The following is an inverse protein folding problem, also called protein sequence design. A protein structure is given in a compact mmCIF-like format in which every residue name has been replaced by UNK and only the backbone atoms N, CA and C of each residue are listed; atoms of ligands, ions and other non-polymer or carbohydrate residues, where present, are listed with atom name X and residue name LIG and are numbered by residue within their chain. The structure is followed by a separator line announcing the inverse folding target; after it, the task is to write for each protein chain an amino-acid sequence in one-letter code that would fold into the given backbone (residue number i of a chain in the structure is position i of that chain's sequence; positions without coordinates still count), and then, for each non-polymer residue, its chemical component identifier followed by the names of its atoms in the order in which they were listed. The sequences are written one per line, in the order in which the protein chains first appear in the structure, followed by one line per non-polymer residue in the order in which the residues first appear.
data_IF_357948229304
#
_entry.id   IF_357948229304
#
_cell.length_a   1.000
_cell.length_b   1.000
_cell.length_c   1.000
_cell.angle_alpha   90.00
_cell.angle_beta   90.00
_cell.angle_gamma   90.00
#
_symmetry.space_group_name_H-M   'P 1'
#
loop_
_entity.id
_entity.type
_entity.pdbx_description
1 polymer ?
#
# COMPACT_ATOMS: atom_id res chain seq x y z
N UNK A 1 -16.62 16.26 2.11
CA UNK A 1 -15.45 15.43 1.59
C UNK A 1 -16.00 14.10 1.23
N UNK A 2 -16.53 13.28 -0.25
CA UNK A 2 -16.67 12.00 -0.15
C UNK A 2 -15.41 10.76 0.27
N UNK A 3 -16.29 9.71 0.45
CA UNK A 3 -15.38 8.41 1.46
C UNK A 3 -14.33 8.39 0.40
N UNK A 4 -14.29 8.11 -1.32
CA UNK A 4 -13.58 8.35 -1.98
C UNK A 4 -12.34 9.28 -1.97
N UNK A 5 -12.82 10.15 -1.41
CA UNK A 5 -11.50 11.78 -1.77
C UNK A 5 -11.06 11.27 -0.35
N UNK A 6 -11.48 10.76 1.02
CA UNK A 6 -10.60 10.32 2.01
C UNK A 6 -9.42 9.61 1.96
N UNK A 7 -10.39 7.95 1.33
CA UNK A 7 -9.30 7.47 1.06
C UNK A 7 -8.02 7.19 0.53
N UNK A 8 -8.48 8.44 -0.78
CA UNK A 8 -7.45 8.86 -2.06
C UNK A 8 -6.25 9.59 -1.13
N UNK A 9 -6.64 10.48 0.08
CA UNK A 9 -6.00 11.43 1.06
C UNK A 9 -5.38 10.69 2.06
N UNK A 10 -5.74 9.45 2.30
CA UNK A 10 -5.13 8.82 3.34
C UNK A 10 -3.89 7.56 3.00
N UNK A 11 -4.04 7.02 1.43
CA UNK A 11 -3.35 6.51 1.04
C UNK A 11 -1.89 7.13 0.30
N UNK A 12 -1.93 8.33 -0.14
CA UNK A 12 -0.85 9.07 0.16
C UNK A 12 -0.19 9.50 1.07
N UNK A 13 -1.21 9.78 2.29
CA UNK A 13 -0.10 10.30 3.22
C UNK A 13 0.40 9.15 3.69
N UNK A 14 -0.18 7.77 4.03
CA UNK A 14 0.45 6.73 4.18
C UNK A 14 2.11 6.48 3.31
N UNK A 15 1.57 6.05 2.01
CA UNK A 15 2.67 6.44 1.28
C UNK A 15 3.70 6.99 1.49
N UNK A 16 3.60 8.72 1.43
CA UNK A 16 4.43 9.50 2.10
C UNK A 16 5.39 9.59 2.62
N UNK A 17 4.30 8.94 3.73
CA UNK A 17 5.10 8.58 5.70
C UNK A 17 5.71 7.14 5.06
N UNK A 18 6.03 6.17 4.56
CA UNK A 18 6.30 4.96 4.70
C UNK A 18 7.84 5.33 3.82
N UNK A 19 7.76 6.54 2.45
CA UNK A 19 8.81 6.72 1.68
C UNK A 19 10.24 7.16 2.89
N UNK A 20 9.63 8.00 3.58
CA UNK A 20 10.32 8.93 4.59
C UNK A 20 10.99 7.48 6.33
N UNK A 21 10.65 6.39 5.95
CA UNK A 21 10.92 5.79 6.97
C UNK A 21 12.05 4.68 6.32
N UNK A 22 13.01 4.13 7.71
CA UNK A 22 14.30 3.07 7.12
C UNK A 22 13.09 1.87 6.55
N UNK A 23 13.88 0.91 6.05
CA UNK A 23 13.08 -0.37 5.57
C UNK A 23 12.84 -1.32 6.97
N UNK A 24 13.78 -1.05 7.91
CA UNK A 24 12.93 -1.97 9.06
C UNK A 24 11.75 -1.68 9.84
N UNK A 25 11.82 0.10 9.87
CA UNK A 25 10.67 0.52 10.54
C UNK A 25 9.18 0.87 9.79
N UNK A 26 9.37 0.26 8.17
CA UNK A 26 8.53 0.72 7.25
C UNK A 26 7.24 -0.44 7.67
N UNK A 27 7.90 -1.79 8.13
CA UNK A 27 6.96 -2.97 7.62
C UNK A 27 6.35 -2.93 9.40
N UNK A 28 6.86 -2.19 10.28
CA UNK A 28 5.75 -1.80 11.72
C UNK A 28 5.26 -0.93 11.38
N UNK A 29 5.66 0.07 10.65
CA UNK A 29 4.35 1.27 10.04
C UNK A 29 3.08 0.70 9.27
N UNK A 30 3.26 -0.30 8.48
CA UNK A 30 2.48 -1.03 7.44
C UNK A 30 1.60 -2.01 8.18
N UNK A 31 2.19 -2.98 9.53
CA UNK A 31 1.24 -3.59 10.24
C UNK A 31 0.27 -2.72 11.12
N UNK A 32 0.70 -1.53 11.10
CA UNK A 32 -0.12 -0.72 12.55
C UNK A 32 -1.11 0.01 11.29
N UNK A 33 -0.77 -0.10 10.32
CA UNK A 33 -1.83 0.74 8.94
C UNK A 33 -2.89 -0.64 8.96
N UNK A 34 -2.31 -1.81 8.78
CA UNK A 34 -2.97 -2.48 8.57
C UNK A 34 -4.69 -2.94 9.77
N UNK A 35 -3.92 -2.87 10.98
CA UNK A 35 -4.70 -2.49 11.74
C UNK A 35 -5.74 -1.53 12.15
N UNK A 36 -5.54 -0.45 11.39
CA UNK A 36 -6.36 0.73 11.84
C UNK A 36 -7.32 0.69 10.25
N UNK A 37 -6.93 0.13 9.59
CA UNK A 37 -7.72 0.57 8.14
C UNK A 37 -8.42 -0.97 7.69
N UNK A 38 -8.29 -2.02 9.18
CA UNK A 38 -9.12 -3.27 8.57
C UNK A 38 -8.06 -3.93 7.26
N UNK A 39 -6.69 -3.81 6.93
CA UNK A 39 -6.03 -4.71 5.77
C UNK A 39 -5.52 -5.84 6.56
N UNK A 40 -4.66 -6.20 5.53
CA UNK A 40 -3.72 -7.57 6.13
C UNK A 40 -2.47 -7.25 5.57
N UNK A 41 -1.72 -7.68 6.43
CA UNK A 41 -0.33 -8.08 6.05
C UNK A 41 -0.25 -10.10 6.32
N UNK A 42 0.24 -10.29 5.15
CA UNK A 42 0.64 -11.81 4.77
C UNK A 42 1.97 -12.45 4.08
N UNK A 43 2.81 -12.66 5.66
CA UNK A 43 4.13 -13.53 4.94
C UNK A 43 4.02 -14.61 4.32
N UNK A 44 4.85 -14.77 3.66
CA UNK A 44 5.14 -16.33 2.62
C UNK A 44 4.55 -17.64 4.05
N UNK A 45 4.14 -18.41 3.42
CA UNK A 45 4.16 -19.65 3.79
C UNK A 45 5.02 -20.59 3.92
N UNK A 46 5.39 -21.06 5.38
CA UNK A 46 6.73 -21.97 5.43
C UNK A 46 6.26 -23.49 5.07
N UNK A 47 4.92 -23.87 4.56
CA UNK A 47 4.71 -25.27 4.78
C UNK A 47 3.85 -25.96 3.36
N UNK A 48 4.33 -24.21 2.04
CA UNK A 48 3.97 -25.06 0.71
C UNK A 48 2.61 -24.95 0.49
N UNK A 49 1.50 -24.68 1.19
CA UNK A 49 0.26 -24.35 0.61
C UNK A 49 -0.19 -23.44 1.02
N UNK A 50 0.05 -22.33 1.59
CA UNK A 50 -0.16 -20.57 1.70
C UNK A 50 1.28 -19.93 0.53
N UNK A 51 0.73 -18.61 0.84
CA UNK A 51 1.23 -17.26 -0.57
C UNK A 51 2.73 -17.57 -0.83
N UNK A 52 3.54 -17.60 -1.37
CA UNK A 52 5.02 -18.30 -1.65
C UNK A 52 5.52 -16.14 -1.63
N UNK A 53 4.70 -15.88 -1.70
CA UNK A 53 5.12 -14.28 -1.40
C UNK A 53 4.48 -12.96 -0.26
N UNK A 54 5.55 -12.28 0.17
CA UNK A 54 4.58 -11.16 1.03
C UNK A 54 4.08 -10.37 0.21
N UNK A 55 2.33 -10.39 1.17
CA UNK A 55 1.69 -9.58 0.07
C UNK A 55 1.10 -8.49 1.53
N UNK A 56 1.13 -7.29 0.97
CA UNK A 56 0.35 -6.69 1.87
C UNK A 56 -1.01 -5.66 1.08
N UNK A 57 -1.87 -5.87 1.77
CA UNK A 57 -3.21 -5.29 1.79
C UNK A 57 -3.55 -4.13 2.59
N UNK A 58 -3.88 -2.51 1.93
CA UNK A 58 -4.29 -1.58 2.73
C UNK A 58 -4.68 -0.88 1.97
N UNK A 59 -5.97 0.09 2.76
CA UNK A 59 -6.94 0.94 1.99
C UNK A 59 -7.74 0.52 0.53
N UNK A 60 -7.80 -0.83 0.57
CA UNK A 60 -8.57 -1.49 -0.85
C UNK A 60 -7.15 -1.47 -1.93
N UNK A 61 -6.27 -1.51 -1.68
CA UNK A 61 -5.05 -1.67 -2.78
C UNK A 61 -4.15 -2.65 -2.29
N UNK A 62 -4.31 -3.94 -2.87
CA UNK A 62 -3.40 -5.23 -2.39
C UNK A 62 -2.26 -5.56 -3.43
N UNK A 63 -0.87 -5.53 -2.90
CA UNK A 63 0.68 -6.33 -3.84
C UNK A 63 1.08 -6.98 -3.27
N UNK A 64 2.22 -7.93 -3.84
CA UNK A 64 2.83 -8.74 -3.23
C UNK A 64 4.60 -8.62 -3.79
N UNK A 65 5.51 -9.32 -2.66
CA UNK A 65 6.49 -9.21 -3.72
C UNK A 65 7.14 -10.39 -2.77
N UNK A 66 8.73 -10.84 -3.72
CA UNK A 66 9.22 -11.95 -2.79
C UNK A 66 10.23 -11.63 -1.12
N UNK A 67 10.08 -10.38 -0.86
CA UNK A 67 9.97 -10.07 0.25
C UNK A 67 9.02 -8.64 0.78
N UNK A 68 8.93 -8.51 2.09
CA UNK A 68 8.63 -7.62 2.57
C UNK A 68 8.43 -6.08 2.25
N UNK A 69 9.79 -5.98 1.86
CA UNK A 69 9.96 -4.52 1.29
C UNK A 69 9.75 -4.46 0.01
N UNK A 70 9.59 -5.69 -0.72
CA UNK A 70 9.60 -5.17 -1.89
C UNK A 70 7.74 -5.28 -2.35
N UNK A 71 6.99 -6.41 -1.35
CA UNK A 71 5.38 -5.74 -1.40
C UNK A 71 5.24 -4.40 -0.90
N UNK A 72 5.81 -3.54 0.02
CA UNK A 72 5.29 -2.49 0.44
C UNK A 72 5.92 -1.18 -0.66
N UNK A 73 7.58 -1.64 -1.21
CA UNK A 73 7.85 -0.78 -2.58
C UNK A 73 6.52 -0.45 -3.54
N UNK A 74 5.64 -1.80 -3.76
CA UNK A 74 5.06 -2.23 -4.94
C UNK A 74 3.42 -1.36 -4.91
N UNK A 75 3.60 -1.64 -3.15
CA UNK A 75 2.03 -0.84 -2.96
C UNK A 75 2.12 0.81 -3.16
N UNK A 76 3.46 0.95 -2.52
CA UNK A 76 3.61 2.49 -2.78
C UNK A 76 3.59 3.35 -3.78
N UNK A 77 4.40 2.29 -4.99
CA UNK A 77 4.04 2.71 -6.08
C UNK A 77 3.58 2.74 -6.85
N UNK A 78 2.44 1.58 -6.62
CA UNK A 78 0.77 1.32 -6.91
C UNK A 78 -0.12 2.73 -6.61
N UNK A 79 -0.29 3.18 -5.31
CA UNK A 79 -0.74 4.46 -4.75
C UNK A 79 -0.10 5.77 -5.81
N UNK A 80 1.33 6.06 -5.77
CA UNK A 80 1.47 6.93 -6.56
C UNK A 80 1.29 6.74 -8.19
N UNK A 81 0.69 5.88 -9.13
CA UNK A 81 0.54 5.71 -10.31
C UNK A 81 -0.96 5.99 -10.34
N UNK A 82 -1.79 5.28 -9.29
CA UNK A 82 -2.96 5.76 -9.46
C UNK A 82 -3.13 7.12 -9.40
N UNK A 83 -2.99 7.89 -8.38
CA UNK A 83 -2.78 9.32 -8.09
C UNK A 83 -2.43 9.92 -9.59
N UNK A 84 -1.12 9.55 -10.21
CA UNK A 84 -0.94 10.36 -11.34
C UNK A 84 -1.92 9.99 -12.62
N UNK A 85 -2.63 8.64 -12.68
CA UNK A 85 -3.41 8.50 -13.28
C UNK A 85 -5.18 9.58 -13.42
N UNK A 86 -5.23 9.48 -11.60
CA UNK A 86 -6.29 10.44 -11.70
C UNK A 86 -5.93 11.80 -12.23
N UNK A 87 -4.76 12.35 -11.90
CA UNK A 87 -4.53 13.93 -12.22
C UNK A 87 -4.62 14.52 -13.78
N UNK A 88 -4.40 12.93 -14.16
CA UNK A 88 -4.19 12.73 -15.71
C UNK A 88 -5.64 13.00 -16.66
N UNK A 89 -6.31 12.25 -15.98
CA UNK A 89 -7.91 12.48 -16.31
C UNK A 89 -8.48 13.33 -16.02
N UNK A 90 -8.65 14.10 -14.64
CA UNK A 90 -9.08 15.37 -14.27
C UNK A 90 -8.48 16.68 -14.96
N UNK A 91 -7.23 16.65 -15.27
CA UNK A 91 -6.76 17.72 -16.43
C UNK A 91 -6.86 17.30 -17.86
N UNK A 92 -7.51 16.22 -18.74
CA UNK A 92 -7.85 16.21 -19.64
C UNK A 92 -9.54 16.56 -19.79
N UNK A 93 -9.86 16.51 -18.58
CA UNK A 93 -11.78 16.83 -18.56
C UNK A 93 -11.71 18.41 -18.24
N UNK A 94 -10.41 19.03 -17.97
CA UNK A 94 -10.56 20.55 -17.96
C UNK A 94 -10.10 21.38 -19.26
#
# INVERSE_FOLDING_TARGET
MTLLACIRAERLALAAELETLSTESRLDAVEMAAIDSGGSVVPPSKNGWGPHDFTVSLLGITQSGDTAEAAIKHWICSVIRMERAMQEEEGKAA
#
